data_IF_091501226069
#
_entry.id   IF_091501226069
#
_cell.length_a   1.000
_cell.length_b   1.000
_cell.length_c   1.000
_cell.angle_alpha   90.00
_cell.angle_beta   90.00
_cell.angle_gamma   90.00
#
_symmetry.space_group_name_H-M   'P 1'
#
loop_
_entity.id
_entity.type
_entity.pdbx_description
1 polymer ?
#
# COMPACT_ATOMS: atom_id res chain seq x y z
N UNK A 1 46.32 39.93 2.68
CA UNK A 1 46.01 38.40 1.90
C UNK A 1 45.13 37.83 2.04
N UNK A 2 43.73 37.94 1.28
CA UNK A 2 42.43 37.40 1.72
C UNK A 2 42.24 35.90 0.80
N UNK A 3 42.18 35.04 1.76
CA UNK A 3 42.49 33.76 1.55
C UNK A 3 40.81 33.24 0.99
N UNK A 4 40.19 32.69 -0.18
CA UNK A 4 39.28 32.54 -0.24
C UNK A 4 38.59 31.16 0.14
N UNK A 5 38.08 30.57 0.53
CA UNK A 5 37.80 29.24 0.95
C UNK A 5 36.34 29.14 0.16
N UNK A 6 36.76 28.08 -0.79
CA UNK A 6 35.60 27.34 -1.33
C UNK A 6 34.52 26.43 -0.82
N UNK A 7 32.83 27.17 -0.34
CA UNK A 7 32.13 26.24 -0.14
C UNK A 7 31.82 25.26 -1.17
N UNK A 8 32.17 23.80 -1.09
CA UNK A 8 31.37 23.05 -1.82
C UNK A 8 30.16 22.83 -1.61
N UNK A 9 29.16 23.27 -2.06
CA UNK A 9 27.63 23.32 -1.93
C UNK A 9 27.20 21.52 -2.60
N UNK A 10 27.36 20.34 -1.81
CA UNK A 10 26.63 19.93 -2.35
C UNK A 10 25.33 19.14 -2.31
N UNK A 11 25.12 19.38 -3.14
CA UNK A 11 23.70 19.53 -3.89
C UNK A 11 22.95 17.55 -3.88
N UNK A 12 22.37 17.39 -2.61
CA UNK A 12 21.65 16.37 -2.81
C UNK A 12 20.51 16.36 -3.64
N UNK A 13 20.87 15.39 -5.10
CA UNK A 13 19.31 14.90 -5.96
C UNK A 13 18.72 14.35 -5.60
N UNK A 14 17.96 14.24 -3.88
CA UNK A 14 16.78 13.35 -3.66
C UNK A 14 15.81 12.67 -4.87
N UNK A 15 16.14 12.22 -5.43
CA UNK A 15 14.44 11.31 -6.42
C UNK A 15 13.39 11.04 -5.39
N UNK A 16 12.77 12.05 -5.19
CA UNK A 16 11.45 11.55 -4.52
C UNK A 16 10.56 11.26 -5.89
N UNK A 17 10.07 9.85 -5.72
CA UNK A 17 9.16 9.61 -6.80
C UNK A 17 7.96 10.69 -6.40
N UNK A 18 7.94 11.77 -7.26
CA UNK A 18 6.59 12.36 -7.15
C UNK A 18 5.78 12.29 -8.29
N UNK A 19 4.82 11.00 -8.38
CA UNK A 19 3.98 10.44 -8.88
C UNK A 19 2.85 11.25 -7.97
N UNK A 20 2.01 12.17 -8.33
CA UNK A 20 0.71 12.11 -6.88
C UNK A 20 -0.08 10.69 -6.56
N UNK A 21 -0.60 10.89 -5.20
CA UNK A 21 -0.97 10.14 -5.02
C UNK A 21 -2.37 9.45 -5.78
N UNK A 22 -2.83 8.23 -6.12
CA UNK A 22 -3.75 8.15 -6.59
C UNK A 22 -4.93 8.84 -6.40
N UNK A 23 -6.20 8.99 -7.18
CA UNK A 23 -7.47 9.83 -6.43
C UNK A 23 -8.29 8.55 -5.57
N UNK A 24 -8.49 9.01 -4.92
CA UNK A 24 -9.51 8.76 -3.64
C UNK A 24 -9.58 9.10 -2.58
N UNK A 25 -11.13 9.02 -1.60
CA UNK A 25 -11.63 9.35 -0.27
C UNK A 25 -11.53 8.56 0.45
N UNK A 26 -10.97 9.19 1.22
CA UNK A 26 -10.27 8.54 2.97
C UNK A 26 -11.80 7.96 3.38
N UNK A 27 -11.90 6.14 3.65
CA UNK A 27 -13.00 5.65 4.06
C UNK A 27 -12.84 5.04 5.39
N UNK A 28 -13.52 4.75 6.62
CA UNK A 28 -13.51 3.69 7.57
C UNK A 28 -13.74 2.71 6.91
N UNK A 29 -12.57 1.65 6.85
CA UNK A 29 -12.93 0.15 6.60
C UNK A 29 -13.95 -0.56 7.04
N UNK A 30 -14.73 -1.27 6.25
CA UNK A 30 -15.50 -2.38 6.96
C UNK A 30 -15.20 -3.09 7.77
N UNK A 31 -15.74 -3.22 9.11
CA UNK A 31 -15.51 -4.35 10.20
C UNK A 31 -14.91 -5.19 9.90
N UNK A 32 -15.42 -6.25 8.62
CA UNK A 32 -14.94 -7.06 8.14
C UNK A 32 -13.44 -7.22 7.71
N UNK A 33 -12.81 -6.25 7.44
CA UNK A 33 -11.19 -6.18 6.85
C UNK A 33 -10.21 -6.58 8.68
N UNK A 34 -11.44 -6.48 9.18
CA UNK A 34 -10.23 -6.56 10.66
C UNK A 34 -10.37 -8.15 10.65
N UNK A 35 -10.95 -8.77 10.13
CA UNK A 35 -11.37 -10.19 10.33
C UNK A 35 -10.38 -10.86 9.17
N UNK A 36 -10.56 -10.35 8.12
CA UNK A 36 -9.70 -10.45 7.00
C UNK A 36 -7.61 -10.40 7.44
N UNK A 37 -7.81 -9.05 8.27
CA UNK A 37 -6.59 -8.85 8.27
C UNK A 37 -6.12 -10.07 9.32
N UNK A 38 -6.41 -10.48 10.52
CA UNK A 38 -6.60 -11.98 10.94
C UNK A 38 -6.16 -12.83 10.65
N UNK A 39 -6.41 -13.00 9.67
CA UNK A 39 -6.38 -14.43 8.37
C UNK A 39 -4.96 -14.22 7.43
N UNK A 40 -4.46 -12.65 6.95
CA UNK A 40 -3.78 -12.61 6.48
C UNK A 40 -2.63 -12.47 7.42
N UNK A 41 -2.65 -12.03 8.60
CA UNK A 41 -1.47 -12.72 9.73
C UNK A 41 -1.30 -13.80 10.02
N UNK A 42 -2.29 -14.87 9.97
CA UNK A 42 -2.39 -16.01 10.27
C UNK A 42 -1.53 -16.93 8.87
N UNK A 43 -1.71 -16.48 7.71
CA UNK A 43 -1.25 -17.45 6.64
C UNK A 43 0.42 -16.86 6.08
N UNK A 44 0.29 -15.87 6.62
CA UNK A 44 1.85 -14.67 6.19
C UNK A 44 3.07 -15.30 7.55
N UNK A 45 2.29 -15.84 8.68
CA UNK A 45 3.29 -15.54 10.08
C UNK A 45 3.68 -14.69 10.40
N UNK A 46 2.89 -13.24 10.04
CA UNK A 46 3.62 -12.38 10.36
C UNK A 46 2.39 -11.10 10.70
N UNK A 47 3.01 -10.03 12.04
CA UNK A 47 1.50 -9.61 12.64
C UNK A 47 2.30 -8.16 12.40
N UNK A 48 1.12 -7.51 12.36
CA UNK A 48 0.99 -5.72 11.49
C UNK A 48 0.25 -4.90 12.68
N UNK A 49 -0.05 -3.78 12.13
CA UNK A 49 -0.80 -3.01 13.14
C UNK A 49 -2.00 -2.35 11.91
N UNK A 50 -3.11 -2.99 12.03
CA UNK A 50 -4.18 -3.10 11.17
C UNK A 50 -4.67 -1.19 11.04
N UNK A 51 -4.82 -0.87 12.33
CA UNK A 51 -4.77 0.45 12.80
C UNK A 51 -3.89 1.70 12.18
N UNK A 52 -3.00 1.39 11.58
CA UNK A 52 -1.73 2.25 10.36
C UNK A 52 -2.25 2.26 9.30
N UNK A 53 -3.33 0.69 8.84
CA UNK A 53 -3.62 0.98 7.49
C UNK A 53 -4.63 2.37 7.00
N UNK A 54 -4.54 3.08 6.06
CA UNK A 54 -5.18 4.19 5.77
C UNK A 54 -6.10 3.93 4.37
N UNK A 55 -7.02 3.65 4.29
CA UNK A 55 -8.26 2.88 3.23
C UNK A 55 -8.83 4.23 2.50
N UNK A 56 -8.97 4.35 1.39
CA UNK A 56 -9.24 5.31 0.19
C UNK A 56 -10.11 4.23 -0.69
N UNK A 57 -11.50 4.87 -0.79
CA UNK A 57 -12.17 4.24 -2.21
C UNK A 57 -11.62 5.20 -3.31
N UNK A 58 -11.61 4.96 -4.24
CA UNK A 58 -11.68 5.13 -5.77
C UNK A 58 -12.76 5.30 -6.78
N UNK A 59 -12.96 6.02 -7.74
CA UNK A 59 -13.66 5.76 -8.87
C UNK A 59 -12.86 4.47 -9.57
N UNK A 60 -14.20 3.86 -9.83
CA UNK A 60 -14.03 2.45 -11.08
C UNK A 60 -12.72 3.19 -12.01
N UNK A 61 -12.00 2.47 -12.16
CA UNK A 61 -10.97 2.82 -13.49
C UNK A 61 -10.18 4.29 -13.20
N UNK A 62 -10.16 4.27 -12.01
CA UNK A 62 -9.24 5.43 -11.80
C UNK A 62 -8.07 5.37 -11.05
N UNK A 63 -7.58 3.83 -11.01
CA UNK A 63 -6.43 3.18 -10.75
C UNK A 63 -5.26 3.16 -12.02
N UNK A 64 -6.37 3.19 -12.89
CA UNK A 64 -5.72 2.38 -14.42
C UNK A 64 -6.47 1.17 -14.59
N UNK A 65 -6.62 0.91 -15.82
CA UNK A 65 -7.09 -0.17 -16.62
C UNK A 65 -7.09 -1.55 -15.58
N UNK A 66 -8.48 -2.26 -15.31
CA UNK A 66 -7.90 -3.36 -13.83
C UNK A 66 -7.65 -3.30 -13.29
N UNK A 67 -7.03 -2.19 -12.35
CA UNK A 67 -6.38 -2.02 -11.18
C UNK A 67 -7.51 -1.88 -10.35
N UNK A 68 -7.57 -2.99 -9.71
CA UNK A 68 -9.02 -3.25 -8.71
C UNK A 68 -8.65 -2.69 -7.25
N UNK A 69 -6.78 -2.43 -7.07
CA UNK A 69 -6.65 -1.57 -5.71
C UNK A 69 -4.89 -1.87 -5.92
N UNK A 70 -4.52 -0.54 -5.06
CA UNK A 70 -3.19 0.02 -5.14
C UNK A 70 -2.63 0.06 -3.27
N UNK A 71 -1.55 -0.50 -3.10
CA UNK A 71 -0.83 -0.60 -2.18
C UNK A 71 0.37 0.62 -1.75
N UNK A 72 0.36 1.85 -1.46
CA UNK A 72 1.63 2.11 -1.54
C UNK A 72 2.24 2.15 0.12
N UNK A 73 3.76 2.13 -0.28
CA UNK A 73 4.06 2.49 0.88
C UNK A 73 3.99 3.46 1.83
N UNK A 74 3.92 3.44 3.27
CA UNK A 74 3.70 3.97 4.20
C UNK A 74 2.21 3.62 4.73
N UNK A 75 1.32 2.47 4.00
CA UNK A 75 0.27 2.18 4.58
C UNK A 75 -1.07 2.66 4.30
N UNK A 76 -1.03 3.29 2.92
CA UNK A 76 -2.40 3.58 1.98
C UNK A 76 -2.67 2.57 1.16
N UNK A 77 -4.13 2.46 0.81
CA UNK A 77 -4.31 1.16 0.74
C UNK A 77 -6.12 1.99 -0.21
N UNK A 78 -5.96 1.72 -1.02
CA UNK A 78 -6.69 2.43 -2.48
C UNK A 78 -7.59 1.34 -3.18
N UNK A 79 -8.97 1.07 -3.02
CA UNK A 79 -9.46 0.04 -3.20
C UNK A 79 -10.68 0.76 -4.70
N UNK A 80 -10.81 0.22 -5.79
CA UNK A 80 -11.61 0.34 -6.37
C UNK A 80 -13.22 0.67 -5.54
N UNK A 81 -14.38 1.08 -6.28
CA UNK A 81 -15.83 1.46 -5.51
C UNK A 81 -16.25 0.26 -5.86
N UNK A 82 -16.43 -0.30 -6.94
CA UNK A 82 -16.39 -2.10 -6.79
C UNK A 82 -15.91 -3.20 -6.06
N UNK A 83 -15.00 -3.08 -5.95
CA UNK A 83 -14.14 -3.58 -4.74
C UNK A 83 -14.60 -3.41 -3.49
N UNK A 84 -14.70 -2.51 -2.56
CA UNK A 84 -15.49 -1.33 -1.68
C UNK A 84 -17.17 -2.55 -1.55
N UNK A 85 -17.96 -1.93 -2.58
CA UNK A 85 -19.06 -2.05 -2.75
C UNK A 85 -19.54 -3.62 -2.61
N UNK A 86 -18.80 -4.50 -3.22
CA UNK A 86 -19.16 -5.99 -3.28
C UNK A 86 -18.24 -7.02 -2.28
N UNK A 87 -17.07 -6.13 -1.36
CA UNK A 87 -16.28 -6.73 -0.43
C UNK A 87 -15.86 -8.14 -1.18
N UNK A 88 -14.66 -7.27 -1.88
CA UNK A 88 -14.07 -8.57 -2.97
C UNK A 88 -13.05 -8.79 -2.30
N UNK A 89 -13.17 -10.10 -1.37
CA UNK A 89 -11.94 -10.50 0.00
C UNK A 89 -10.63 -10.65 -0.76
N UNK A 90 -10.37 -11.35 -1.61
CA UNK A 90 -8.86 -11.67 -2.11
C UNK A 90 -8.57 -10.48 -2.75
N UNK A 91 -8.84 -9.46 -3.25
CA UNK A 91 -8.48 -8.05 -3.19
C UNK A 91 -7.65 -7.34 -2.95
N UNK A 92 -8.55 -7.53 -0.84
CA UNK A 92 -8.54 -6.70 0.09
C UNK A 92 -7.42 -7.13 0.75
N UNK A 93 -7.09 -8.63 1.00
CA UNK A 93 -6.73 -9.53 1.52
C UNK A 93 -5.08 -9.53 0.87
N UNK A 94 -5.23 -9.33 -0.30
CA UNK A 94 -4.15 -9.35 -1.47
C UNK A 94 -2.79 -7.48 -0.91
N UNK A 95 -3.97 -6.89 -0.47
CA UNK A 95 -3.54 -5.11 -0.15
C UNK A 95 -2.86 -5.40 1.43
N UNK A 96 -3.96 -6.00 2.11
CA UNK A 96 -2.99 -6.33 3.60
C UNK A 96 -1.82 -7.07 3.73
N UNK A 97 -1.99 -7.70 2.63
CA UNK A 97 -0.27 -8.97 2.63
C UNK A 97 0.70 -7.73 1.93
N UNK A 98 0.27 -6.98 1.43
CA UNK A 98 1.24 -5.84 1.09
C UNK A 98 1.87 -4.81 2.64
N UNK A 99 0.68 -5.00 2.81
CA UNK A 99 1.40 -4.08 4.40
C UNK A 99 2.07 -4.29 5.20
N UNK A 100 2.11 -5.68 5.83
CA UNK A 100 2.09 -6.60 6.49
C UNK A 100 3.92 -6.59 6.67
N UNK A 101 4.38 -6.48 7.72
CA UNK A 101 5.92 -6.84 7.40
C UNK A 101 6.34 -7.57 6.45
N UNK A 102 7.34 -7.13 6.01
CA UNK A 102 8.00 -8.33 4.63
C UNK A 102 6.84 -8.45 3.93
N UNK A 103 5.82 -7.88 3.88
CA UNK A 103 5.02 -8.06 2.39
C UNK A 103 6.12 -7.17 1.83
N UNK A 104 6.03 -7.87 0.12
CA UNK A 104 7.04 -6.96 -1.06
C UNK A 104 6.02 -6.55 -1.80
N UNK A 105 6.38 -5.65 -3.07
CA UNK A 105 5.94 -4.89 -3.61
C UNK A 105 5.98 -5.49 -5.12
N UNK A 106 6.55 -6.44 -5.62
CA UNK A 106 7.13 -7.09 -6.54
C UNK A 106 6.55 -8.86 -6.85
N UNK A 107 6.05 -9.11 -5.39
CA UNK A 107 4.97 -10.22 -5.20
C UNK A 107 6.14 -12.03 -5.40
N UNK A 108 7.70 -11.32 -4.91
CA UNK A 108 8.54 -12.39 -5.21
C UNK A 108 8.70 -13.25 -3.83
N UNK A 109 8.66 -12.62 -3.01
CA UNK A 109 8.22 -13.56 -1.35
C UNK A 109 6.99 -15.18 -1.77
N UNK A 110 7.27 -16.69 -1.17
CA UNK A 110 6.82 -17.21 -1.19
C UNK A 110 5.39 -17.38 -1.14
N UNK A 111 5.23 -15.88 0.32
CA UNK A 111 4.19 -15.77 1.33
C UNK A 111 3.06 -15.35 0.07
N UNK A 112 2.79 -15.09 -0.31
CA UNK A 112 2.17 -14.62 -1.61
C UNK A 112 1.12 -16.49 -1.67
N UNK A 113 1.95 -17.38 -2.47
CA UNK A 113 1.41 -18.83 -2.55
C UNK A 113 1.23 -19.29 -1.39
N UNK A 114 1.79 -18.98 -0.11
CA UNK A 114 1.24 -19.69 1.13
C UNK A 114 -0.26 -19.34 1.60
N UNK A 115 -0.05 -18.13 1.13
CA UNK A 115 -1.69 -17.31 1.90
C UNK A 115 -2.62 -17.51 0.55
N UNK A 116 -2.22 -17.88 -1.35
CA UNK A 116 -3.07 -18.14 -1.87
C UNK A 116 -3.56 -16.55 -2.34
N UNK A 117 -2.88 -15.61 -2.77
CA UNK A 117 -3.27 -14.44 -2.59
C UNK A 117 -1.73 -13.88 -4.32
#
# INVERSE_FOLDING_TARGET
>A
MQRLIPAIAIALVACREITAPPIGTPILPPSLYAAWWTEVEACSGTQGQFELVRWYESPDGALGPQIMGEWLPRHDVYLVTFVVSHQLDATVKHKMLHDLPHGDSDHLSPTWTICGL
#
